data_IF_750696308363
#
_entry.id   IF_750696308363
#
_cell.length_a   1.000
_cell.length_b   1.000
_cell.length_c   1.000
_cell.angle_alpha   90.00
_cell.angle_beta   90.00
_cell.angle_gamma   90.00
#
_symmetry.space_group_name_H-M   'P 1'
#
loop_
_entity.id
_entity.type
_entity.pdbx_description
1 polymer ?
#
# COMPACT_ATOMS: atom_id res chain seq x y z
N UNK A 1 35.62 7.23 1.25
CA UNK A 1 34.84 7.84 0.18
C UNK A 1 33.96 8.69 0.80
N UNK A 2 33.73 9.46 -0.16
CA UNK A 2 32.46 10.81 0.65
C UNK A 2 31.24 10.24 0.57
N UNK A 3 30.40 9.82 1.76
CA UNK A 3 29.15 9.49 1.54
C UNK A 3 28.12 9.74 0.73
N UNK A 4 27.20 9.29 0.23
CA UNK A 4 25.81 9.30 -0.61
C UNK A 4 24.93 9.79 0.29
N UNK A 5 24.66 11.25 -0.28
CA UNK A 5 23.28 11.75 0.46
C UNK A 5 22.04 11.49 0.12
N UNK A 6 20.86 10.57 0.98
CA UNK A 6 20.23 10.67 0.33
C UNK A 6 19.00 10.97 0.85
N UNK A 7 18.10 11.89 0.25
CA UNK A 7 16.85 12.46 1.37
C UNK A 7 15.49 11.82 0.57
N UNK A 8 14.61 11.32 1.91
CA UNK A 8 13.14 10.64 1.15
C UNK A 8 12.47 11.72 1.85
N UNK A 9 11.86 11.68 0.77
CA UNK A 9 10.42 13.36 0.98
C UNK A 9 9.16 12.03 0.78
N UNK A 10 8.23 12.62 1.92
CA UNK A 10 6.98 11.58 2.10
C UNK A 10 6.16 12.56 3.28
N UNK A 11 5.13 12.19 2.75
CA UNK A 11 3.78 13.30 3.95
C UNK A 11 2.36 12.35 4.38
N UNK A 12 2.15 11.54 3.47
CA UNK A 12 0.81 10.32 4.11
C UNK A 12 1.09 9.59 4.60
N UNK A 13 0.23 8.56 5.66
CA UNK A 13 0.49 7.43 5.87
C UNK A 13 0.51 6.14 4.83
N UNK A 14 0.16 5.89 3.75
CA UNK A 14 0.70 5.01 2.54
C UNK A 14 2.12 5.19 2.13
N UNK A 15 2.59 6.45 1.91
CA UNK A 15 3.45 6.47 1.02
C UNK A 15 4.68 6.03 2.88
N UNK A 16 4.44 6.54 4.05
CA UNK A 16 5.54 6.39 4.72
C UNK A 16 5.76 4.56 5.37
N UNK A 17 4.27 3.90 4.82
CA UNK A 17 4.64 2.35 5.39
C UNK A 17 5.50 2.00 4.40
N UNK A 18 5.50 2.68 3.07
CA UNK A 18 6.15 2.34 1.90
C UNK A 18 7.82 2.69 2.22
N UNK A 19 8.43 3.81 2.65
CA UNK A 19 8.90 4.48 2.69
C UNK A 19 9.85 3.80 3.65
N UNK A 20 9.32 3.96 5.15
CA UNK A 20 10.21 3.91 6.49
C UNK A 20 11.31 2.03 6.17
N UNK A 21 10.79 1.24 5.27
CA UNK A 21 11.53 -0.16 5.35
C UNK A 21 12.78 0.74 4.48
N UNK A 22 12.65 1.62 3.33
CA UNK A 22 13.79 1.94 2.83
C UNK A 22 14.90 2.97 3.37
N UNK A 23 13.77 3.72 4.11
CA UNK A 23 15.20 4.48 5.13
C UNK A 23 15.73 3.88 6.53
N UNK A 24 15.27 2.74 7.07
CA UNK A 24 15.61 1.85 8.14
C UNK A 24 17.07 1.30 7.28
N UNK A 25 16.81 0.55 5.95
CA UNK A 25 18.07 -0.20 5.20
C UNK A 25 19.19 1.26 4.92
N UNK A 26 18.90 2.26 4.11
CA UNK A 26 19.54 2.81 4.27
C UNK A 26 21.11 3.26 5.67
N UNK A 27 19.65 3.36 6.72
CA UNK A 27 20.44 3.76 7.81
C UNK A 27 21.56 2.68 8.27
N UNK A 28 21.14 1.05 7.94
CA UNK A 28 21.90 0.04 8.01
C UNK A 28 23.13 -0.08 7.63
N UNK A 29 22.99 0.99 6.52
CA UNK A 29 24.71 1.32 5.54
C UNK A 29 25.40 2.91 5.69
N UNK A 30 25.31 2.72 7.41
CA UNK A 30 26.33 4.37 7.64
C UNK A 30 27.48 4.24 6.87
N UNK A 31 28.29 3.63 6.65
CA UNK A 31 29.61 3.75 5.83
C UNK A 31 29.52 4.32 4.19
N UNK A 32 28.16 4.34 3.40
CA UNK A 32 27.80 4.63 2.34
C UNK A 32 27.10 5.62 2.20
N UNK A 33 26.01 5.38 2.92
CA UNK A 33 25.06 6.87 2.60
C UNK A 33 24.75 7.67 4.50
N UNK A 34 24.67 9.11 3.50
CA UNK A 34 23.94 9.82 5.00
C UNK A 34 22.53 10.01 4.36
N UNK A 35 21.96 9.40 5.37
CA UNK A 35 19.91 9.60 5.20
C UNK A 35 19.49 10.45 6.17
N UNK A 36 18.60 11.70 5.28
CA UNK A 36 18.02 12.53 5.55
C UNK A 36 16.63 12.38 4.93
N UNK A 37 15.62 12.33 6.57
CA UNK A 37 14.04 12.01 6.03
C UNK A 37 13.24 13.32 6.71
N UNK A 38 12.66 13.29 5.51
CA UNK A 38 11.95 15.05 5.48
C UNK A 38 10.62 14.88 4.82
N UNK A 39 9.46 14.79 6.30
CA UNK A 39 8.18 14.76 6.04
C UNK A 39 7.68 16.11 5.90
N UNK A 40 6.48 15.66 5.55
CA UNK A 40 5.78 17.30 4.86
C UNK A 40 4.15 17.32 5.68
N UNK A 41 3.77 15.91 6.84
CA UNK A 41 3.05 16.34 7.54
C UNK A 41 1.64 16.12 7.45
N UNK A 42 0.80 16.37 6.04
CA UNK A 42 -0.29 16.42 5.29
C UNK A 42 -0.87 15.56 5.77
N UNK A 43 -1.18 14.80 6.75
CA UNK A 43 -1.57 13.95 7.42
C UNK A 43 -1.23 13.56 8.28
N UNK A 44 -1.00 14.01 9.38
CA UNK A 44 0.03 14.22 10.59
C UNK A 44 -0.09 13.10 11.24
N UNK A 45 -1.44 12.87 12.33
CA UNK A 45 -1.65 12.17 13.28
C UNK A 45 -1.37 10.33 12.55
N UNK A 46 -1.90 10.25 11.85
CA UNK A 46 -1.49 8.93 11.14
C UNK A 46 -0.36 8.39 10.52
N UNK A 47 0.72 9.77 9.85
CA UNK A 47 2.01 10.08 9.71
C UNK A 47 2.94 9.24 10.81
N UNK A 48 2.64 10.24 12.22
CA UNK A 48 3.47 10.02 13.11
C UNK A 48 2.77 8.47 13.95
N UNK A 49 2.00 7.83 13.91
CA UNK A 49 1.64 6.08 13.98
C UNK A 49 2.80 5.64 13.44
N UNK A 50 2.86 5.56 12.06
CA UNK A 50 3.57 5.14 11.19
C UNK A 50 5.31 5.14 11.46
N UNK A 51 5.58 6.25 11.77
CA UNK A 51 6.86 6.36 12.09
C UNK A 51 7.61 5.71 13.33
N UNK A 52 6.23 6.40 14.66
CA UNK A 52 6.99 5.33 15.80
C UNK A 52 7.02 3.51 15.55
N UNK A 53 6.39 3.43 14.98
CA UNK A 53 5.96 1.59 14.15
C UNK A 53 7.33 1.25 13.87
N UNK A 54 7.93 1.94 12.84
CA UNK A 54 8.86 2.14 12.19
C UNK A 54 10.35 2.09 12.94
N UNK A 55 10.02 2.80 14.13
CA UNK A 55 11.28 3.89 15.01
C UNK A 55 11.82 4.63 13.92
N UNK A 56 10.88 5.15 13.11
CA UNK A 56 12.17 6.31 12.18
C UNK A 56 11.46 8.02 12.90
N UNK A 57 12.74 8.33 12.99
CA UNK A 57 12.03 10.36 13.60
C UNK A 57 12.62 10.81 11.99
N UNK A 58 11.57 11.43 11.74
CA UNK A 58 12.56 12.35 10.34
C UNK A 58 13.16 14.04 11.21
N UNK A 59 13.78 14.49 10.46
CA UNK A 59 15.13 15.48 10.46
C UNK A 59 14.03 16.62 9.84
N UNK A 60 13.79 16.35 9.15
CA UNK A 60 12.81 18.25 8.86
C UNK A 60 11.50 17.60 8.84
N UNK A 61 10.25 18.36 9.51
CA UNK A 61 8.54 18.13 9.07
C UNK A 61 8.64 19.48 8.70
N UNK A 62 8.03 19.43 7.45
CA UNK A 62 7.19 20.59 6.36
C UNK A 62 6.02 21.37 6.97
N UNK A 63 5.06 20.63 8.14
CA UNK A 63 4.29 20.85 8.83
C UNK A 63 3.16 21.75 7.97
N UNK A 64 2.74 20.98 7.12
CA UNK A 64 2.14 21.59 5.78
C UNK A 64 0.66 21.52 6.09
N UNK A 65 0.14 20.75 7.09
CA UNK A 65 -1.23 20.34 7.05
C UNK A 65 -2.09 21.78 7.75
N UNK A 66 -3.28 21.72 6.66
CA UNK A 66 -4.28 23.01 7.65
C UNK A 66 -5.44 22.52 7.32
N UNK A 67 -6.66 23.07 8.10
CA UNK A 67 -7.92 22.51 7.94
C UNK A 67 -8.34 23.17 6.47
N UNK A 68 -9.31 22.23 5.71
CA UNK A 68 -9.71 22.96 4.03
C UNK A 68 -8.53 22.76 3.45
N UNK A 69 -7.68 22.25 3.58
CA UNK A 69 -6.50 22.43 2.36
C UNK A 69 -6.58 22.26 1.08
N UNK A 70 -6.33 23.45 0.31
CA UNK A 70 -6.80 22.45 -1.73
C UNK A 70 -5.23 21.75 -1.99
N UNK A 71 -5.55 21.18 -3.05
CA UNK A 71 -4.00 20.80 -3.79
C UNK A 71 -3.02 22.01 -4.43
N UNK A 72 -4.04 23.12 -4.38
CA UNK A 72 -2.89 23.93 -4.65
C UNK A 72 -2.53 24.46 -3.20
N UNK A 73 -3.02 24.51 -2.12
CA UNK A 73 -2.42 24.77 -0.75
C UNK A 73 -1.16 23.59 -0.65
N UNK A 74 -1.12 22.19 -0.89
CA UNK A 74 -0.84 21.14 -0.78
C UNK A 74 0.87 21.68 -2.06
N UNK A 75 0.67 21.84 -2.87
CA UNK A 75 1.46 21.95 -3.79
C UNK A 75 2.90 23.04 -3.58
N UNK A 76 1.96 24.20 -3.44
CA UNK A 76 2.46 25.42 -3.15
C UNK A 76 3.12 25.61 -1.60
N UNK A 77 2.87 24.77 -0.74
CA UNK A 77 3.51 24.89 0.53
C UNK A 77 4.79 23.94 0.17
N UNK A 78 4.35 22.44 0.23
CA UNK A 78 5.56 21.34 -0.58
C UNK A 78 6.83 22.18 -0.95
N UNK A 79 6.46 22.87 -2.24
CA UNK A 79 7.43 23.47 -2.90
C UNK A 79 7.96 24.91 -1.97
N UNK A 80 7.44 25.34 -1.39
CA UNK A 80 8.29 26.89 -0.81
C UNK A 80 8.86 26.28 -0.36
N UNK A 81 8.59 25.14 1.08
CA UNK A 81 9.24 24.99 2.21
C UNK A 81 10.44 23.82 1.91
N UNK A 82 9.56 23.08 0.98
CA UNK A 82 11.32 22.39 0.77
C UNK A 82 12.38 22.70 0.01
N UNK A 83 12.49 23.92 -0.54
CA UNK A 83 13.03 24.39 -1.92
C UNK A 83 13.97 25.11 -0.14
N UNK A 84 13.58 25.61 0.65
CA UNK A 84 14.91 25.50 1.59
C UNK A 84 15.40 24.24 2.65
N UNK A 85 15.07 23.48 2.50
CA UNK A 85 15.55 22.15 3.03
C UNK A 85 16.50 21.62 2.37
N UNK A 86 16.12 21.75 0.51
CA UNK A 86 16.80 20.84 -0.34
C UNK A 86 18.39 22.07 -0.71
N UNK A 87 18.55 23.52 -0.56
CA UNK A 87 19.42 24.23 -0.37
C UNK A 87 20.69 24.58 0.80
N UNK A 88 19.98 23.43 1.81
CA UNK A 88 20.94 23.54 3.21
C UNK A 88 21.57 22.43 2.95
N UNK A 89 20.98 20.95 3.06
CA UNK A 89 20.91 19.98 2.92
C UNK A 89 21.71 19.24 1.45
N UNK A 90 21.66 20.11 0.83
CA UNK A 90 21.79 20.05 -0.71
C UNK A 90 22.69 18.41 -0.92
N UNK A 91 21.22 17.32 -0.86
CA UNK A 91 21.35 16.01 -1.42
C UNK A 91 21.67 15.59 -2.36
N UNK A 92 22.24 14.27 -2.42
CA UNK A 92 22.99 13.56 -4.07
C UNK A 92 21.67 13.30 -5.01
N UNK A 93 20.81 12.60 -4.32
CA UNK A 93 19.27 12.24 -4.48
C UNK A 93 18.84 12.13 -3.71
N UNK A 94 17.17 12.54 -4.44
CA UNK A 94 15.82 12.16 -3.42
C UNK A 94 14.71 11.61 -3.99
N UNK A 95 14.15 10.57 -2.88
CA UNK A 95 13.58 9.68 -2.88
C UNK A 95 12.25 10.17 -2.69
N UNK A 96 11.10 9.88 -4.18
CA UNK A 96 9.72 9.91 -3.53
C UNK A 96 9.05 9.01 -4.13
N UNK A 97 7.64 8.69 -3.40
CA UNK A 97 7.24 7.50 -3.84
C UNK A 97 5.80 7.74 -4.28
N UNK A 98 5.14 6.98 -5.26
CA UNK A 98 4.27 7.12 -6.02
C UNK A 98 3.83 8.22 -6.68
N UNK A 99 2.31 8.35 -6.10
CA UNK A 99 1.65 9.11 -7.07
C UNK A 99 0.82 10.30 -6.36
N UNK A 100 1.32 10.70 -5.03
CA UNK A 100 0.83 12.04 -3.93
C UNK A 100 1.30 13.05 -4.65
N UNK A 101 0.50 14.07 -4.17
CA UNK A 101 1.08 15.61 -4.72
C UNK A 101 1.74 15.61 -3.76
N UNK A 102 2.44 15.63 -2.59
CA UNK A 102 3.41 15.41 -2.63
C UNK A 102 4.78 15.07 -3.28
N UNK A 103 4.93 13.79 -3.56
CA UNK A 103 5.74 13.40 -4.31
C UNK A 103 5.84 14.59 -5.99
N UNK A 104 4.67 14.54 -5.89
CA UNK A 104 4.92 15.48 -7.42
C UNK A 104 5.42 16.68 -6.95
N UNK A 105 4.85 17.43 -5.82
CA UNK A 105 5.92 18.74 -5.85
C UNK A 105 7.11 18.95 -5.12
N UNK A 106 7.58 17.93 -4.55
CA UNK A 106 8.91 17.42 -4.42
C UNK A 106 9.98 17.11 -5.65
N UNK A 107 9.61 16.11 -6.30
CA UNK A 107 10.02 16.01 -7.71
C UNK A 107 9.91 17.52 -8.77
N UNK A 108 9.35 18.19 -8.35
CA UNK A 108 8.81 19.47 -8.94
C UNK A 108 10.39 20.61 -8.55
N UNK A 109 9.89 20.61 -7.05
CA UNK A 109 11.25 21.30 -6.38
C UNK A 109 12.40 20.95 -6.78
N UNK A 110 12.94 19.40 -6.55
CA UNK A 110 14.29 19.39 -7.04
C UNK A 110 14.63 19.42 -8.31
N UNK A 111 14.35 18.83 -9.42
CA UNK A 111 13.97 19.64 -10.71
C UNK A 111 14.27 20.84 -10.88
N UNK A 112 13.70 22.04 -10.48
CA UNK A 112 14.15 23.26 -10.55
C UNK A 112 15.34 23.67 -9.89
N UNK A 113 16.08 22.91 -8.67
CA UNK A 113 17.19 22.79 -8.12
C UNK A 113 17.96 22.00 -8.50
N UNK A 114 18.06 21.31 -9.87
CA UNK A 114 18.67 20.08 -10.59
C UNK A 114 19.60 18.96 -9.81
N UNK A 115 18.79 18.73 -8.36
CA UNK A 115 18.60 17.65 -7.40
C UNK A 115 18.40 16.19 -8.38
N UNK A 116 18.94 15.42 -8.81
CA UNK A 116 18.55 14.04 -8.77
C UNK A 116 17.30 13.69 -8.05
N UNK A 117 16.47 12.99 -9.32
CA UNK A 117 14.94 12.30 -8.32
C UNK A 117 15.00 10.92 -8.53
N UNK A 118 15.13 10.02 -7.48
CA UNK A 118 14.68 8.89 -7.73
C UNK A 118 13.02 8.16 -7.46
N UNK A 119 12.43 7.67 -8.03
CA UNK A 119 10.88 7.60 -8.25
C UNK A 119 10.68 6.05 -7.87
N UNK A 120 10.33 5.75 -6.44
CA UNK A 120 9.76 4.65 -5.73
C UNK A 120 8.10 4.32 -6.03
N UNK A 121 7.76 3.14 -7.10
CA UNK A 121 6.67 2.79 -7.22
C UNK A 121 6.57 3.37 -8.85
N UNK A 122 7.48 3.58 -9.61
CA UNK A 122 7.73 4.18 -10.88
C UNK A 122 7.04 3.34 -11.83
N UNK A 123 6.42 4.04 -13.04
CA UNK A 123 5.60 3.43 -14.23
C UNK A 123 4.23 2.50 -14.18
N UNK A 124 3.38 2.66 -13.05
CA UNK A 124 2.16 2.52 -12.74
C UNK A 124 0.97 3.55 -13.17
N UNK A 125 0.36 2.78 -14.54
CA UNK A 125 -0.49 3.43 -15.65
C UNK A 125 -1.93 2.81 -15.65
N UNK A 126 -2.50 4.23 -15.76
CA UNK A 126 -4.41 4.15 -16.11
C UNK A 126 -4.40 4.20 -17.45
N UNK A 127 -3.10 4.87 -17.85
CA UNK A 127 -3.24 5.63 -19.77
C UNK A 127 -4.75 7.01 -19.51
N UNK A 128 -6.04 6.97 -18.56
CA UNK A 128 -6.36 8.50 -18.23
C UNK A 128 -5.93 8.90 -17.22
N UNK A 129 -5.16 10.47 -17.60
CA UNK A 129 -4.71 11.34 -16.98
C UNK A 129 -6.13 12.09 -15.59
N UNK A 130 -7.48 11.61 -15.92
CA UNK A 130 -8.54 11.89 -14.50
C UNK A 130 -8.73 11.03 -13.95
N UNK A 131 -7.78 9.49 -14.05
CA UNK A 131 -8.72 8.52 -13.28
C UNK A 131 -7.34 7.19 -13.10
N UNK A 132 -6.96 7.31 -11.96
CA UNK A 132 -7.51 8.10 -10.36
C UNK A 132 -7.08 9.90 -11.30
N UNK A 133 -7.57 10.88 -10.41
CA UNK A 133 -7.61 11.86 -10.26
C UNK A 133 -7.11 12.77 -8.98
N UNK A 134 -5.82 12.87 -8.66
CA UNK A 134 -4.91 13.82 -9.72
C UNK A 134 -3.51 12.76 -9.99
N UNK A 135 -3.58 11.34 -9.70
CA UNK A 135 -2.99 10.32 -8.76
C UNK A 135 -2.00 10.32 -10.48
N UNK A 136 -2.93 9.93 -11.59
CA UNK A 136 -1.83 9.36 -12.71
C UNK A 136 -1.46 10.62 -13.30
N UNK A 137 -2.07 11.94 -13.24
CA UNK A 137 -1.05 12.93 -13.84
C UNK A 137 0.10 13.07 -13.16
N UNK A 138 -0.05 13.41 -11.61
CA UNK A 138 0.83 12.92 -10.62
C UNK A 138 2.39 12.14 -11.06
N UNK A 139 1.88 10.67 -10.99
CA UNK A 139 2.95 9.57 -11.39
C UNK A 139 3.24 9.54 -12.55
N UNK A 140 3.10 10.40 -13.27
CA UNK A 140 3.19 10.81 -15.46
C UNK A 140 4.34 12.00 -15.07
N UNK A 141 4.20 12.84 -14.61
CA UNK A 141 4.85 13.86 -13.87
C UNK A 141 6.21 13.62 -13.47
N UNK A 142 6.18 12.98 -12.38
CA UNK A 142 7.28 12.31 -11.42
C UNK A 142 8.06 11.67 -12.04
N UNK A 143 7.64 10.64 -12.93
CA UNK A 143 8.82 10.03 -14.05
C UNK A 143 8.92 10.82 -15.14
N UNK A 144 8.64 12.02 -15.57
CA UNK A 144 9.28 13.10 -16.37
C UNK A 144 10.66 13.30 -16.09
N UNK A 145 10.55 13.53 -14.38
CA UNK A 145 11.73 14.37 -14.12
C UNK A 145 12.73 13.15 -13.03
N UNK A 146 12.66 12.49 -13.24
CA UNK A 146 13.11 11.41 -12.46
C UNK A 146 14.63 10.44 -13.13
N UNK A 147 15.31 10.45 -12.32
CA UNK A 147 16.86 10.16 -12.97
C UNK A 147 16.78 8.45 -12.84
N UNK A 148 16.20 7.92 -11.22
CA UNK A 148 15.94 6.61 -11.11
C UNK A 148 14.54 6.04 -11.07
N UNK A 149 14.44 4.89 -11.28
CA UNK A 149 12.89 4.01 -12.14
C UNK A 149 12.93 3.55 -11.25
N UNK A 150 12.69 2.84 -9.81
CA UNK A 150 12.11 1.49 -9.27
C UNK A 150 10.69 1.37 -9.48
N UNK A 151 10.80 0.32 -10.50
CA UNK A 151 9.70 0.07 -10.74
C UNK A 151 9.02 -1.36 -9.80
N UNK A 152 8.02 -1.86 -9.46
CA UNK A 152 7.82 -2.45 -8.98
C UNK A 152 7.21 -3.65 -9.46
N UNK A 153 7.17 -3.90 -10.68
CA UNK A 153 6.65 -5.13 -11.93
C UNK A 153 7.34 -4.90 -13.09
N UNK A 154 6.91 -5.83 -14.08
CA UNK A 154 7.98 -6.13 -15.19
C UNK A 154 6.81 -5.06 -16.17
N UNK A 155 5.65 -5.39 -15.92
CA UNK A 155 4.26 -4.13 -16.67
C UNK A 155 4.47 -2.81 -16.33
N UNK A 156 5.13 -2.58 -15.24
CA UNK A 156 5.67 -0.79 -14.81
C UNK A 156 6.55 -0.55 -15.44
N UNK A 157 7.86 -1.48 -15.38
CA UNK A 157 8.90 -1.18 -16.72
C UNK A 157 8.46 -1.31 -18.27
N UNK A 158 7.77 -1.86 -18.04
CA UNK A 158 7.41 -1.47 -19.89
C UNK A 158 6.83 -0.71 -20.22
N UNK A 159 5.76 -0.06 -19.19
CA UNK A 159 5.29 1.59 -19.39
C UNK A 159 6.08 2.77 -19.38
N UNK A 160 7.59 2.42 -18.67
CA UNK A 160 8.27 3.33 -18.38
C UNK A 160 8.98 3.20 -20.01
N UNK A 161 9.48 2.07 -20.49
CA UNK A 161 9.93 2.03 -22.16
C UNK A 161 9.41 2.49 -23.42
N UNK A 162 8.20 2.04 -23.24
CA UNK A 162 6.95 2.25 -24.10
C UNK A 162 7.14 4.15 -23.88
N UNK A 163 7.16 4.91 -23.07
CA UNK A 163 7.34 6.02 -22.93
C UNK A 163 8.54 6.77 -23.31
N UNK A 164 9.63 5.95 -23.64
CA UNK A 164 11.04 5.92 -23.93
C UNK A 164 12.04 6.38 -22.74
N UNK A 165 11.69 6.21 -21.73
CA UNK A 165 12.85 6.28 -20.67
C UNK A 165 14.31 5.42 -20.73
N UNK A 166 15.27 5.41 -20.69
CA UNK A 166 16.43 4.46 -20.62
C UNK A 166 16.05 2.98 -19.99
N UNK A 167 16.60 2.08 -20.53
CA UNK A 167 16.71 0.98 -19.46
C UNK A 167 17.72 0.87 -18.49
N UNK A 168 18.52 1.70 -18.89
CA UNK A 168 19.64 1.34 -17.58
C UNK A 168 19.19 2.18 -16.44
N UNK A 169 18.54 3.02 -17.12
CA UNK A 169 17.66 3.87 -15.45
C UNK A 169 16.89 3.14 -14.69
N UNK A 170 16.12 2.12 -15.37
CA UNK A 170 14.84 1.46 -14.78
C UNK A 170 15.13 -0.05 -14.28
N UNK A 171 14.88 -0.21 -12.77
CA UNK A 171 15.31 -1.40 -12.06
C UNK A 171 13.48 -1.74 -11.59
N UNK A 172 13.62 -2.77 -11.70
CA UNK A 172 12.24 -3.82 -11.09
C UNK A 172 12.77 -4.56 -9.85
N UNK A 173 12.24 -4.03 -8.69
CA UNK A 173 13.02 -3.93 -7.33
C UNK A 173 11.81 -4.45 -6.94
N UNK A 174 10.51 -4.75 -7.19
CA UNK A 174 9.30 -4.96 -6.09
C UNK A 174 8.55 -3.44 -5.56
N UNK A 175 7.47 -3.68 -4.36
CA UNK A 175 7.28 -3.02 -4.10
C UNK A 175 7.54 -3.06 -2.08
N UNK A 176 7.66 -1.90 -1.98
CA UNK A 176 8.33 -2.04 -0.82
C UNK A 176 7.19 -2.00 0.16
N UNK A 177 6.09 -1.98 0.11
CA UNK A 177 4.91 -2.35 1.07
C UNK A 177 5.23 -3.78 1.61
N UNK A 178 5.64 -4.60 0.69
CA UNK A 178 6.14 -5.76 1.42
C UNK A 178 7.19 -5.52 2.53
N UNK A 179 7.81 -5.00 2.09
CA UNK A 179 8.99 -5.12 3.12
C UNK A 179 8.94 -4.38 4.34
N UNK A 180 7.54 -3.54 4.28
CA UNK A 180 6.87 -3.61 5.75
C UNK A 180 6.47 -4.51 6.42
N UNK A 181 6.12 -5.56 6.16
CA UNK A 181 5.59 -6.35 6.51
C UNK A 181 6.27 -7.56 7.39
N UNK A 182 7.85 -7.31 6.95
CA UNK A 182 8.79 -7.96 7.53
C UNK A 182 9.14 -7.37 8.82
N UNK A 183 8.96 -6.00 8.91
CA UNK A 183 9.28 -4.65 10.23
C UNK A 183 7.45 -5.16 11.13
N UNK A 184 6.61 -5.60 10.57
CA UNK A 184 5.08 -4.95 11.35
C UNK A 184 4.75 -6.34 12.03
N UNK A 185 4.42 -7.42 11.21
CA UNK A 185 4.45 -9.00 11.35
C UNK A 185 4.86 -9.66 12.52
N UNK A 186 4.71 -10.07 13.20
CA UNK A 186 5.60 -10.46 14.79
C UNK A 186 5.22 -11.90 15.17
N UNK A 187 6.58 -12.48 15.64
CA UNK A 187 5.99 -13.74 16.28
C UNK A 187 5.35 -13.10 17.52
N UNK A 188 4.85 -14.45 17.86
CA UNK A 188 3.53 -13.99 19.00
C UNK A 188 3.10 -12.73 19.34
N UNK A 189 2.59 -12.24 18.18
CA UNK A 189 1.66 -11.18 18.26
C UNK A 189 0.53 -11.50 19.32
N UNK A 190 -0.43 -10.72 19.90
CA UNK A 190 -1.64 -10.95 20.42
C UNK A 190 -2.31 -9.83 20.54
N UNK A 191 -3.66 -9.82 20.31
CA UNK A 191 -4.93 -9.14 20.37
C UNK A 191 -5.63 -9.99 20.55
N UNK A 192 -6.91 -9.48 21.48
CA UNK A 192 -8.32 -9.77 21.94
C UNK A 192 -9.20 -10.54 20.90
N UNK A 193 -9.10 -9.71 19.87
CA UNK A 193 -9.97 -10.11 18.87
C UNK A 193 -9.36 -11.45 17.72
N UNK A 194 -8.08 -11.82 17.77
CA UNK A 194 -7.59 -12.77 17.51
C UNK A 194 -7.72 -14.03 18.16
N UNK A 195 -7.51 -14.13 19.54
CA UNK A 195 -8.00 -14.75 21.00
C UNK A 195 -9.10 -15.33 20.39
N UNK A 196 -9.88 -14.20 20.51
CA UNK A 196 -11.66 -14.82 20.20
C UNK A 196 -11.44 -15.71 19.10
N UNK A 197 -11.49 -15.01 17.85
CA UNK A 197 -10.73 -15.97 16.90
C UNK A 197 -10.19 -17.51 16.39
N UNK A 198 -9.45 -17.69 17.87
CA UNK A 198 -8.42 -19.08 18.03
C UNK A 198 -9.50 -20.02 18.20
N UNK A 199 -8.99 -20.94 16.77
CA UNK A 199 -8.98 -22.60 16.82
C UNK A 199 -10.40 -22.10 15.63
N UNK A 200 -10.56 -21.54 14.95
CA UNK A 200 -11.48 -21.04 13.94
C UNK A 200 -10.40 -20.41 12.39
N UNK A 201 -11.55 -20.92 11.03
CA UNK A 201 -10.74 -20.06 9.92
C UNK A 201 -10.67 -18.82 10.28
N UNK A 202 -9.93 -17.61 10.37
CA UNK A 202 -10.24 -16.80 10.57
C UNK A 202 -10.37 -15.76 8.89
N UNK A 203 -11.51 -15.29 8.62
CA UNK A 203 -12.01 -14.41 7.84
C UNK A 203 -11.42 -13.16 7.70
N UNK A 204 -10.77 -12.40 7.44
CA UNK A 204 -10.70 -10.68 7.60
C UNK A 204 -11.36 -9.93 6.41
N UNK A 205 -12.18 -9.33 6.61
CA UNK A 205 -12.64 -8.32 5.60
C UNK A 205 -12.37 -6.98 5.48
N UNK A 206 -12.18 -6.57 4.50
CA UNK A 206 -12.23 -5.07 3.76
C UNK A 206 -13.02 -4.40 3.29
N UNK A 207 -13.61 -3.68 3.19
CA UNK A 207 -14.51 -2.97 2.36
C UNK A 207 -15.41 -1.66 2.42
N UNK A 208 -14.51 -1.18 1.65
CA UNK A 208 -15.06 0.98 1.48
C UNK A 208 -14.72 1.70 -0.26
N UNK A 209 -14.60 1.04 -0.67
CA UNK A 209 -14.52 1.69 -2.38
C UNK A 209 -16.27 2.23 -2.64
N UNK A 210 -16.16 3.64 -3.13
CA UNK A 210 -17.08 4.53 -3.14
C UNK A 210 -17.89 3.92 -4.34
N UNK A 211 -17.26 3.31 -5.09
CA UNK A 211 -17.59 2.55 -6.24
C UNK A 211 -18.51 1.25 -5.83
N UNK A 212 -18.35 1.01 -4.90
CA UNK A 212 -19.07 -0.34 -4.07
C UNK A 212 -20.37 0.15 -3.03
N UNK A 213 -20.35 1.32 -2.64
CA UNK A 213 -21.50 2.11 -1.92
C UNK A 213 -22.87 1.66 -2.13
N UNK A 214 -23.55 1.66 -1.32
CA UNK A 214 -24.91 1.35 -2.07
C UNK A 214 -25.51 -0.17 -1.82
N UNK A 215 -25.90 -1.00 -3.08
CA UNK A 215 -26.57 -2.38 -3.40
C UNK A 215 -25.54 -3.11 -3.77
N UNK A 216 -24.18 -2.93 -4.22
CA UNK A 216 -23.14 -3.03 -4.42
C UNK A 216 -22.65 -4.42 -3.13
N UNK A 217 -22.77 -3.24 -2.33
CA UNK A 217 -21.87 -3.77 -0.75
C UNK A 217 -23.13 -4.60 0.02
N UNK A 218 -24.42 -4.53 -0.15
CA UNK A 218 -25.18 -5.21 0.61
C UNK A 218 -25.43 -6.53 -0.05
N UNK A 219 -24.95 -6.76 -1.00
CA UNK A 219 -24.95 -8.10 -1.77
C UNK A 219 -23.59 -8.92 -1.53
N UNK A 220 -22.50 -7.80 -1.58
CA UNK A 220 -21.18 -8.58 -0.81
C UNK A 220 -21.69 -8.67 0.44
N UNK A 221 -22.19 -8.26 1.36
CA UNK A 221 -22.00 -8.75 3.03
C UNK A 221 -23.01 -9.67 3.06
N UNK A 222 -23.96 -10.23 2.37
CA UNK A 222 -25.09 -10.69 2.16
C UNK A 222 -24.71 -12.16 1.95
N UNK A 223 -23.69 -12.15 0.86
CA UNK A 223 -22.96 -13.34 -0.02
C UNK A 223 -21.64 -13.77 1.41
N UNK A 224 -21.00 -12.98 2.47
CA UNK A 224 -20.21 -13.10 3.56
C UNK A 224 -20.75 -14.09 4.26
N UNK A 225 -22.10 -13.40 4.74
CA UNK A 225 -23.30 -13.90 5.55
C UNK A 225 -23.44 -15.44 5.60
N UNK A 226 -23.78 -15.25 4.14
CA UNK A 226 -24.80 -17.00 3.65
C UNK A 226 -23.57 -17.74 3.41
N UNK A 227 -22.21 -17.92 3.31
CA UNK A 227 -21.09 -18.53 2.96
C UNK A 227 -20.40 -19.30 4.61
N UNK A 228 -20.42 -18.02 5.45
CA UNK A 228 -20.40 -17.76 6.86
C UNK A 228 -21.13 -19.14 7.76
N UNK A 229 -22.72 -19.07 7.49
CA UNK A 229 -23.71 -19.94 7.85
C UNK A 229 -23.37 -21.21 7.61
N UNK A 230 -22.78 -21.51 5.93
CA UNK A 230 -22.74 -22.83 5.59
C UNK A 230 -21.15 -23.62 6.06
N UNK A 231 -20.22 -22.52 6.42
CA UNK A 231 -19.25 -23.12 6.95
C UNK A 231 -19.23 -22.65 8.60
N UNK A 232 -19.31 -23.50 9.45
CA UNK A 232 -19.25 -22.91 10.97
C UNK A 232 -17.97 -23.12 11.96
N UNK A 233 -17.09 -23.79 10.87
CA UNK A 233 -16.02 -23.55 11.34
C UNK A 233 -14.95 -22.31 11.14
N UNK A 234 -15.72 -20.81 10.74
CA UNK A 234 -15.10 -20.14 10.05
C UNK A 234 -15.56 -18.77 11.37
N UNK A 235 -14.58 -17.74 11.63
CA UNK A 235 -15.21 -16.59 12.35
C UNK A 235 -14.21 -15.20 11.00
N UNK A 236 -15.26 -14.45 11.33
CA UNK A 236 -14.86 -12.92 10.55
C UNK A 236 -14.63 -12.17 11.38
N UNK A 237 -13.67 -10.99 11.38
CA UNK A 237 -13.10 -9.47 11.57
C UNK A 237 -12.90 -8.62 10.43
N UNK A 238 -13.67 -7.34 10.65
CA UNK A 238 -13.98 -6.42 9.68
C UNK A 238 -13.65 -5.02 10.66
N UNK A 239 -12.30 -4.47 10.05
CA UNK A 239 -12.34 -2.98 10.62
C UNK A 239 -13.06 -2.62 10.02
N UNK A 240 -13.46 -1.94 10.25
CA UNK A 240 -15.14 -1.19 9.41
C UNK A 240 -14.29 0.50 9.64
N UNK A 241 -14.48 0.45 7.83
CA UNK A 241 -14.41 2.20 8.01
C UNK A 241 -15.27 3.24 8.42
N UNK A 242 -14.36 4.54 8.47
CA UNK A 242 -15.50 5.07 9.57
C UNK A 242 -17.02 6.27 8.41
N UNK A 243 -16.82 5.73 7.00
CA UNK A 243 -17.68 6.32 6.66
C UNK A 243 -18.90 5.50 6.59
N UNK A 244 -19.56 6.85 6.91
CA UNK A 244 -21.21 6.45 7.66
C UNK A 244 -22.00 5.67 6.34
N UNK A 245 -21.95 5.33 5.41
CA UNK A 245 -22.87 4.51 4.23
C UNK A 245 -22.34 2.72 4.40
N UNK A 246 -21.07 3.05 4.61
CA UNK A 246 -20.45 1.77 4.79
C UNK A 246 -20.75 0.81 5.91
N UNK A 247 -20.67 1.79 7.05
CA UNK A 247 -21.39 1.69 8.24
C UNK A 247 -22.74 1.26 8.38
N UNK A 248 -23.43 1.87 7.36
CA UNK A 248 -24.81 1.65 7.69
C UNK A 248 -25.26 0.43 6.97
N UNK A 249 -24.60 0.06 6.13
CA UNK A 249 -24.43 -1.20 5.04
C UNK A 249 -23.97 -2.48 5.74
N UNK A 250 -23.22 -2.35 6.66
CA UNK A 250 -22.37 -3.48 7.18
C UNK A 250 -23.63 -3.90 8.34
N UNK A 251 -23.95 -2.82 9.36
CA UNK A 251 -24.83 -3.02 10.34
C UNK A 251 -26.28 -3.58 9.73
N UNK A 252 -26.41 -3.51 8.63
CA UNK A 252 -28.26 -3.96 8.28
C UNK A 252 -28.10 -5.42 7.82
N UNK A 253 -26.72 -5.45 7.09
CA UNK A 253 -26.39 -7.03 6.62
C UNK A 253 -26.13 -8.20 7.71
N UNK A 254 -24.77 -7.39 8.67
CA UNK A 254 -24.05 -8.63 9.65
C UNK A 254 -24.31 -8.24 11.27
N UNK A 255 -25.19 -7.49 11.43
CA UNK A 255 -25.30 -7.08 12.89
C UNK A 255 -26.27 -8.76 13.32
N UNK A 256 -25.79 -8.80 14.68
CA UNK A 256 -25.82 -9.91 15.39
C UNK A 256 -25.79 -11.55 15.21
N UNK A 257 -24.76 -11.62 13.73
CA UNK A 257 -24.01 -12.43 13.87
C UNK A 257 -22.69 -12.98 14.68
N UNK A 258 -23.17 -13.60 15.30
CA UNK A 258 -21.75 -13.92 16.75
C UNK A 258 -20.71 -13.98 16.50
N UNK A 259 -20.38 -14.77 15.18
CA UNK A 259 -19.18 -15.06 14.29
C UNK A 259 -18.50 -14.31 13.59
N UNK A 260 -19.18 -13.09 13.30
CA UNK A 260 -18.25 -12.27 12.80
C UNK A 260 -18.38 -10.52 13.67
N UNK A 261 -17.16 -10.05 14.26
CA UNK A 261 -16.86 -9.17 14.83
C UNK A 261 -16.52 -7.58 13.43
N UNK A 262 -17.75 -6.53 14.00
CA UNK A 262 -17.37 -5.41 13.31
C UNK A 262 -16.17 -4.67 14.42
N UNK A 263 -15.35 -3.91 14.09
CA UNK A 263 -14.47 -3.19 14.66
C UNK A 263 -14.26 -2.16 14.11
N UNK A 264 -13.25 -1.48 15.14
CA UNK A 264 -12.82 -0.02 14.74
C UNK A 264 -11.73 -0.35 13.87
N UNK A 265 -10.99 0.79 12.59
CA UNK A 265 -10.00 0.65 11.86
C UNK A 265 -8.49 0.41 12.53
N UNK A 266 -8.02 -0.57 12.42
CA UNK A 266 -6.65 -1.02 12.57
C UNK A 266 -5.65 -0.28 12.25
N UNK A 267 -4.43 -0.04 13.21
CA UNK A 267 -3.49 1.03 13.04
C UNK A 267 -2.56 -0.12 12.04
N UNK A 268 -1.63 -0.01 11.20
CA UNK A 268 -0.72 -1.20 9.80
C UNK A 268 0.00 -2.17 10.69
N UNK A 269 0.32 -1.62 12.27
CA UNK A 269 0.71 -3.07 13.27
C UNK A 269 0.08 -4.18 13.30
N UNK A 270 -1.11 -3.31 13.73
CA UNK A 270 -2.66 -4.35 14.03
C UNK A 270 -3.08 -5.29 13.08
N UNK A 271 -2.92 -4.43 11.62
CA UNK A 271 -3.62 -5.22 10.44
C UNK A 271 -2.96 -6.08 9.60
N UNK A 272 -1.20 -5.96 9.97
CA UNK A 272 -0.59 -6.68 8.88
C UNK A 272 -0.59 -8.04 10.21
N UNK A 273 -0.64 -7.96 11.08
CA UNK A 273 -0.41 -9.39 12.13
C UNK A 273 -2.29 -9.95 12.20
N UNK A 274 -3.25 -9.30 11.69
CA UNK A 274 -4.04 -9.45 11.31
C UNK A 274 -4.56 -10.43 9.94
N UNK A 275 -4.03 -9.65 9.29
CA UNK A 275 -3.46 -10.11 8.12
C UNK A 275 -2.66 -11.36 7.79
N UNK A 276 -1.27 -11.64 8.43
CA UNK A 276 -0.52 -13.03 8.96
C UNK A 276 -1.70 -13.78 9.55
N UNK A 277 -2.55 -13.46 10.36
CA UNK A 277 -3.51 -14.85 11.28
C UNK A 277 -4.85 -15.18 10.04
N UNK A 278 -4.59 -14.61 9.17
CA UNK A 278 -6.13 -14.86 8.40
C UNK A 278 -6.00 -15.98 7.58
N UNK A 279 -7.32 -16.95 7.09
CA UNK A 279 -6.79 -17.83 6.77
C UNK A 279 -7.18 -17.35 5.03
N UNK A 280 -7.84 -16.28 4.97
CA UNK A 280 -8.21 -15.37 3.78
C UNK A 280 -8.63 -14.59 3.89
N UNK A 281 -8.59 -13.59 3.09
CA UNK A 281 -8.89 -12.22 2.92
C UNK A 281 -10.15 -11.58 1.95
N UNK A 282 -11.37 -11.01 2.11
CA UNK A 282 -11.82 -10.38 1.12
C UNK A 282 -11.73 -8.94 1.24
N UNK A 283 -11.44 -8.47 0.18
CA UNK A 283 -10.93 -6.99 0.03
C UNK A 283 -11.51 -6.43 -1.56
N UNK A 284 -11.67 -4.76 -1.10
CA UNK A 284 -12.08 -4.23 -2.48
C UNK A 284 -10.33 -3.20 -2.33
N UNK A 285 -9.96 -3.16 -1.37
CA UNK A 285 -8.69 -2.42 -1.52
C UNK A 285 -7.53 -2.76 -1.88
N UNK A 286 -6.54 -1.70 -2.69
CA UNK A 286 -5.39 -2.07 -3.78
C UNK A 286 -4.02 -2.59 -3.18
N UNK A 287 -3.96 -1.79 -1.73
CA UNK A 287 -2.51 -2.60 -1.54
C UNK A 287 -2.56 -3.78 -0.54
N UNK A 288 -3.97 -4.12 0.18
CA UNK A 288 -4.02 -5.71 0.06
C UNK A 288 -3.70 -6.38 -0.86
N UNK A 289 -4.38 -6.25 -2.38
CA UNK A 289 -3.55 -7.20 -3.04
C UNK A 289 -2.48 -7.66 -3.19
N UNK A 290 -1.74 -7.19 -2.99
CA UNK A 290 0.16 -6.84 -3.11
C UNK A 290 0.43 -7.19 -1.83
N UNK A 291 0.30 -6.79 -0.81
CA UNK A 291 1.06 -7.12 0.58
C UNK A 291 0.65 -8.37 0.99
N UNK A 292 -1.02 -9.35 1.15
CA UNK A 292 -1.38 -10.17 1.70
C UNK A 292 -0.77 -11.34 0.88
N UNK A 293 -0.41 -11.65 -0.40
CA UNK A 293 -0.38 -12.60 -1.05
C UNK A 293 1.55 -13.43 -0.58
N UNK A 294 2.39 -12.26 -0.17
CA UNK A 294 3.38 -12.11 0.27
C UNK A 294 3.57 -12.77 1.87
N UNK A 295 2.70 -13.04 2.32
CA UNK A 295 2.40 -13.53 3.72
C UNK A 295 1.14 -15.40 3.29
N UNK A 296 1.31 -15.48 2.15
CA UNK A 296 0.67 -16.91 1.29
C UNK A 296 -0.91 -16.61 1.93
N UNK A 297 -1.45 -15.93 1.90
CA UNK A 297 -3.48 -15.58 2.16
C UNK A 297 -3.36 -15.70 1.05
N UNK A 298 -4.74 -16.27 0.50
CA UNK A 298 -5.74 -16.27 -0.78
C UNK A 298 -6.54 -14.90 -0.78
N UNK A 299 -6.38 -14.11 -1.82
CA UNK A 299 -7.70 -13.01 -1.62
C UNK A 299 -8.57 -12.90 -2.77
N UNK A 300 -10.07 -12.68 -1.83
CA UNK A 300 -10.85 -12.77 -2.78
C UNK A 300 -11.27 -11.05 -3.59
N UNK A 301 -10.40 -10.56 -4.24
CA UNK A 301 -11.10 -8.72 -4.77
C UNK A 301 -12.51 -8.74 -5.19
N UNK A 302 -13.39 -7.90 -4.09
CA UNK A 302 -14.72 -7.73 -4.47
C UNK A 302 -15.25 -6.15 -5.33
N UNK A 303 -14.27 -6.38 -6.67
CA UNK A 303 -14.64 -5.50 -7.32
C UNK A 303 -14.46 -5.84 -8.63
N UNK A 304 -14.90 -5.43 -9.72
CA UNK A 304 -15.60 -5.27 -11.16
C UNK A 304 -14.08 -5.70 -11.87
N UNK A 305 -13.28 -4.32 -11.43
CA UNK A 305 -12.61 -3.88 -12.41
C UNK A 305 -11.09 -4.10 -10.74
N UNK A 306 -10.15 -4.36 -11.47
CA UNK A 306 -8.35 -4.27 -10.69
C UNK A 306 -7.35 -3.38 -11.35
N UNK A 307 -6.69 -2.47 -10.69
CA UNK A 307 -5.65 -2.00 -11.37
C UNK A 307 -4.40 -3.12 -11.27
N UNK A 308 -4.38 -4.38 -10.50
CA UNK A 308 -3.38 -5.23 -10.63
C UNK A 308 -3.58 -6.29 -11.26
N UNK A 309 -3.59 -6.55 -12.77
CA UNK A 309 -4.01 -7.37 -13.24
C UNK A 309 -2.78 -8.39 -13.42
N UNK A 310 -1.84 -8.33 -12.82
CA UNK A 310 -1.09 -9.15 -12.60
C UNK A 310 -0.64 -9.90 -11.60
N UNK A 311 -1.27 -9.98 -10.18
CA UNK A 311 -1.84 -10.56 -9.30
C UNK A 311 -2.94 -11.60 -10.00
N UNK A 312 -3.82 -10.93 -10.30
CA UNK A 312 -4.92 -12.42 -11.06
C UNK A 312 -4.33 -13.23 -12.30
N UNK A 313 -3.27 -12.38 -12.64
CA UNK A 313 -2.66 -13.65 -14.29
C UNK A 313 -1.76 -14.46 -12.80
N UNK A 314 -0.99 -14.12 -12.24
CA UNK A 314 -0.14 -15.23 -10.90
C UNK A 314 -0.98 -16.09 -10.35
N UNK A 315 -2.42 -15.82 -10.24
CA UNK A 315 -3.23 -16.50 -9.21
C UNK A 315 -3.32 -16.10 -7.54
N UNK A 316 -2.63 -15.27 -7.34
CA UNK A 316 -2.01 -14.94 -6.26
C UNK A 316 -3.65 -14.22 -5.50
N UNK A 317 -4.59 -13.87 -6.20
CA UNK A 317 -5.77 -13.11 -6.03
C UNK A 317 -6.97 -13.65 -6.93
N UNK A 318 -8.08 -13.42 -6.71
CA UNK A 318 -9.22 -13.93 -7.54
C UNK A 318 -10.20 -12.23 -7.65
N UNK A 319 -10.50 -11.89 -8.68
CA UNK A 319 -11.54 -11.14 -9.00
C UNK A 319 -13.00 -11.71 -8.98
N UNK A 320 -13.91 -11.05 -8.03
CA UNK A 320 -14.96 -11.77 -7.50
C UNK A 320 -16.22 -10.76 -8.29
N UNK A 321 -15.96 -9.57 -8.58
CA UNK A 321 -16.79 -9.06 -8.30
C UNK A 321 -17.60 -8.31 -7.50
N UNK A 322 -18.98 -8.24 -7.65
CA UNK A 322 -19.95 -7.31 -6.46
C UNK A 322 -21.46 -8.63 -6.60
N UNK A 323 -21.59 -9.17 -7.30
CA UNK A 323 -22.23 -10.17 -7.39
C UNK A 323 -22.23 -10.83 -6.31
N UNK A 324 -23.28 -11.30 -5.42
CA UNK A 324 -23.69 -12.17 -4.48
C UNK A 324 -23.40 -13.53 -4.25
N UNK A 325 -24.21 -14.03 -5.93
CA UNK A 325 -23.51 -15.54 -6.20
C UNK A 325 -22.96 -16.25 -6.94
N UNK A 326 -21.59 -15.02 -7.35
CA UNK A 326 -19.96 -15.23 -7.28
C UNK A 326 -19.55 -15.42 -6.72
N UNK A 327 -19.58 -14.01 -5.32
CA UNK A 327 -18.83 -13.96 -4.24
C UNK A 327 -19.26 -15.40 -3.27
N UNK A 328 -20.04 -15.75 -3.25
CA UNK A 328 -20.85 -16.94 -2.40
C UNK A 328 -19.71 -18.39 -2.96
N UNK A 329 -19.99 -17.91 -4.17
CA UNK A 329 -19.28 -19.27 -4.91
C UNK A 329 -17.93 -19.42 -5.16
N UNK A 330 -17.27 -18.43 -5.05
CA UNK A 330 -15.69 -18.38 -5.19
C UNK A 330 -15.08 -18.66 -3.49
N UNK A 331 -15.73 -17.78 -2.70
CA UNK A 331 -15.53 -17.88 -1.03
C UNK A 331 -15.82 -19.59 -0.33
N UNK A 332 -17.30 -20.04 -0.97
CA UNK A 332 -17.44 -21.36 -0.43
C UNK A 332 -16.05 -22.60 -1.45
N UNK A 333 -15.87 -22.14 -2.23
CA UNK A 333 -14.79 -22.91 -3.43
C UNK A 333 -13.69 -23.25 -2.24
N UNK A 334 -12.81 -22.18 -2.14
CA UNK A 334 -11.68 -21.76 -1.30
C UNK A 334 -11.86 -22.74 -0.02
N UNK A 335 -13.25 -22.51 0.79
CA UNK A 335 -13.23 -23.27 1.88
C UNK A 335 -13.27 -24.49 1.72
N UNK A 336 -13.85 -24.77 0.95
CA UNK A 336 -13.79 -26.33 0.66
C UNK A 336 -12.94 -26.88 -0.55
N UNK A 337 -12.13 -26.52 -1.26
CA UNK A 337 -11.33 -26.81 -1.84
C UNK A 337 -10.18 -26.77 -1.44
N UNK A 338 -8.99 -28.05 -0.75
CA UNK A 338 -7.72 -27.53 -0.25
C UNK A 338 -6.76 -27.31 -1.49
N UNK A 339 -6.89 -27.84 -2.36
CA UNK A 339 -6.39 -27.95 -3.70
C UNK A 339 -6.20 -26.77 -4.69
N UNK A 340 -7.17 -25.84 -4.54
CA UNK A 340 -6.93 -24.62 -5.13
C UNK A 340 -6.92 -23.68 -4.04
N UNK A 341 -7.20 -23.78 -2.48
CA UNK A 341 -6.88 -22.86 -1.68
C UNK A 341 -4.86 -23.06 -1.58
N UNK A 342 -4.43 -24.18 -2.10
CA UNK A 342 -2.94 -24.15 -1.80
C UNK A 342 -2.60 -23.79 -3.17
N UNK A 343 -3.42 -24.15 -4.33
CA UNK A 343 -2.31 -23.33 -5.75
C UNK A 343 -2.31 -21.81 -5.20
N UNK A 344 -3.61 -21.15 -4.88
CA UNK A 344 -3.70 -19.55 -4.55
C UNK A 344 -2.38 -19.02 -3.28
N UNK A 345 -2.30 -19.88 -2.51
CA UNK A 345 -1.07 -19.17 -1.04
C UNK A 345 -0.02 -19.57 -1.88
N UNK A 346 0.41 -20.24 -2.41
CA UNK A 346 1.25 -20.78 -2.67
C UNK A 346 1.63 -20.08 -4.32
N UNK A 347 1.20 -19.60 -4.77
CA UNK A 347 1.61 -18.94 -6.11
C UNK A 347 2.48 -17.62 -5.54
N UNK A 348 3.36 -17.50 -6.97
CA UNK A 348 4.25 -16.52 -6.49
C UNK A 348 3.68 -14.85 -6.89
N UNK A 349 4.32 -14.52 -5.94
CA UNK A 349 3.67 -12.64 -5.62
C UNK A 349 4.86 -11.94 -6.66
N UNK A 350 4.02 -11.58 -7.72
CA UNK A 350 4.30 -10.73 -8.78
C UNK A 350 4.90 -9.43 -8.26
N UNK A 351 4.40 -8.81 -7.18
CA UNK A 351 4.73 -7.49 -6.75
C UNK A 351 6.18 -7.47 -5.66
N UNK A 352 6.89 -8.33 -5.58
CA UNK A 352 8.55 -8.79 -4.62
C UNK A 352 8.22 -9.70 -3.51
N UNK A 353 9.10 -9.91 -3.02
CA UNK A 353 9.60 -10.74 -1.75
C UNK A 353 10.11 -9.89 -0.68
N UNK A 354 9.58 -8.85 -0.44
CA UNK A 354 9.95 -8.04 0.65
C UNK A 354 11.35 -7.78 0.66
N UNK A 355 12.54 -7.71 -0.11
CA UNK A 355 13.31 -7.18 -0.86
C UNK A 355 13.87 -5.61 -1.27
N UNK A 356 12.31 -5.31 -1.53
CA UNK A 356 12.54 -4.05 -2.55
C UNK A 356 13.33 -2.87 -1.92
N UNK A 357 13.38 -2.39 -0.65
CA UNK A 357 14.57 -1.63 -0.21
C UNK A 357 15.82 -1.86 -0.55
N UNK A 358 16.03 -2.97 -0.36
CA UNK A 358 17.82 -3.58 -0.14
C UNK A 358 18.17 -3.46 -1.92
N UNK A 359 17.46 -3.41 -2.80
CA UNK A 359 18.17 -3.56 -4.01
C UNK A 359 17.54 -2.39 -4.53
N UNK A 360 16.91 -1.05 -3.99
CA UNK A 360 17.13 0.08 -4.31
C UNK A 360 18.04 0.92 -3.43
N UNK A 361 18.70 -0.05 -2.34
CA UNK A 361 19.50 1.01 -1.62
C UNK A 361 20.74 0.33 -2.65
N UNK A 362 20.71 -1.24 -3.06
CA UNK A 362 22.11 -1.50 -3.95
C UNK A 362 22.46 -0.60 -5.69
N UNK A 363 21.07 -0.31 -5.65
CA UNK A 363 21.09 0.41 -6.97
C UNK A 363 22.13 2.10 -6.99
N UNK A 364 21.69 2.50 -5.27
CA UNK A 364 21.94 3.36 -5.02
C UNK A 364 23.12 3.79 -4.69
N UNK A 365 23.87 2.64 -4.36
CA UNK A 365 25.34 2.29 -3.94
C UNK A 365 26.10 2.43 -4.98
N UNK A 366 25.91 1.59 -6.37
CA UNK A 366 26.65 2.20 -7.78
C UNK A 366 26.80 0.48 -8.00
#
# INVERSE_FOLDING_TARGET
MTKKKVMLVFGTRPEAIKMCPLVNELKTRTDEFETVVTVTGQHREMLDQVLRVFGVTPDHDLAIMKPGQTLFDVTCDVLLKLKAVLEDERPDVVLVHGDTSTSFAAALACFYLQVPVGHVEAGLRTHDIYSPWPEEFNRQAVDIVSEYYFAPTEASKQNLLNEGKPESKIWVTGNTGIDALRTTVREGYSHPELEWAEGSRLILITAHRRENLGEPMHRMFRAIRRVMVDHPDTKAIYPIHMNPLVRKAAHEELDGFERLHIIDPLEVLDFHNFMAASHLILTDSGGIQEEAPSLGKPVLVMRDTTERPEGVAAGTLKLVGTEEDVIYREFSRLLSDQTEYEAMSHASNPYGDGHASEQIVDVLAG
#
